data_IF_412842271797
#
_entry.id   IF_412842271797
#
_cell.length_a   1.000
_cell.length_b   1.000
_cell.length_c   1.000
_cell.angle_alpha   90.00
_cell.angle_beta   90.00
_cell.angle_gamma   90.00
#
_symmetry.space_group_name_H-M   'P 1'
#
loop_
_entity.id
_entity.type
_entity.pdbx_description
1 polymer ?
#
# COMPACT_ATOMS: atom_id res chain seq x y z
N UNK A 1 23.10 14.01 17.23
CA UNK A 1 22.51 12.29 17.25
C UNK A 1 22.78 11.93 19.27
N UNK A 2 23.33 12.60 19.65
CA UNK A 2 23.77 11.67 21.18
C UNK A 2 24.00 10.37 21.06
N UNK A 3 24.58 9.47 19.89
CA UNK A 3 25.08 7.92 19.40
C UNK A 3 26.26 8.08 20.84
N UNK A 4 26.78 7.00 21.22
CA UNK A 4 27.70 6.61 21.93
C UNK A 4 29.04 5.86 20.99
N UNK A 5 29.88 6.78 20.77
CA UNK A 5 31.45 6.50 20.57
C UNK A 5 31.53 4.83 20.12
N UNK A 6 31.33 4.03 20.83
CA UNK A 6 31.79 2.89 20.65
C UNK A 6 30.86 2.08 19.49
N UNK A 7 29.42 2.87 19.62
CA UNK A 7 28.76 2.11 18.59
C UNK A 7 28.77 2.99 17.14
N UNK A 8 29.18 3.64 17.11
CA UNK A 8 29.72 4.69 15.79
C UNK A 8 30.40 3.41 15.10
N UNK A 9 31.83 3.92 16.51
CA UNK A 9 32.78 2.36 15.77
C UNK A 9 32.68 1.24 15.00
N UNK A 10 31.40 0.41 15.97
CA UNK A 10 31.42 -0.98 15.11
C UNK A 10 30.56 -1.13 14.42
N UNK A 11 29.72 0.28 14.17
CA UNK A 11 28.73 0.11 13.03
C UNK A 11 30.00 0.65 11.80
N UNK A 12 30.79 1.73 12.14
CA UNK A 12 31.90 1.51 10.96
C UNK A 12 33.09 0.87 10.52
N UNK A 13 33.17 -0.47 11.58
CA UNK A 13 33.74 -1.44 11.20
C UNK A 13 33.12 -2.49 10.31
N UNK A 14 31.67 -2.16 10.99
CA UNK A 14 30.72 -3.26 10.28
C UNK A 14 30.96 -2.81 8.25
N UNK A 15 30.73 -1.73 8.14
CA UNK A 15 31.09 -1.14 6.74
C UNK A 15 32.30 -1.10 6.01
N UNK A 16 33.35 -0.40 6.67
CA UNK A 16 34.64 -0.48 6.33
C UNK A 16 35.15 -1.40 5.51
N UNK A 17 35.60 -1.38 4.35
CA UNK A 17 36.71 -2.83 4.00
C UNK A 17 35.77 -3.92 3.51
N UNK A 18 34.30 -3.51 3.52
CA UNK A 18 33.61 -5.23 3.37
C UNK A 18 33.75 -5.14 1.25
N UNK A 19 33.77 -6.99 1.69
CA UNK A 19 33.93 -7.62 0.30
C UNK A 19 32.96 -8.66 0.28
N UNK A 20 32.53 -8.63 -0.93
CA UNK A 20 31.13 -9.61 -1.36
C UNK A 20 32.06 -10.34 -2.64
N UNK A 21 30.87 -11.99 -3.12
CA UNK A 21 30.96 -12.25 -3.82
C UNK A 21 29.61 -12.83 -4.21
N UNK A 22 29.39 -13.29 -5.75
CA UNK A 22 28.29 -13.76 -5.94
C UNK A 22 28.07 -15.15 -6.26
N UNK A 23 27.52 -15.94 -5.49
CA UNK A 23 27.18 -17.38 -5.99
C UNK A 23 26.20 -17.41 -7.50
N UNK A 24 26.73 -18.21 -8.45
CA UNK A 24 25.68 -18.32 -9.26
C UNK A 24 25.34 -19.91 -9.23
N UNK A 25 24.47 -20.14 -10.48
CA UNK A 25 24.93 -21.59 -10.88
C UNK A 25 25.71 -22.23 -11.91
N UNK A 26 26.82 -21.02 -12.52
CA UNK A 26 27.75 -21.93 -13.18
C UNK A 26 29.36 -21.53 -12.24
N UNK A 27 28.69 -21.01 -10.64
CA UNK A 27 29.99 -21.25 -9.43
C UNK A 27 29.98 -19.92 -8.85
N UNK A 28 31.04 -19.30 -8.40
CA UNK A 28 31.38 -18.57 -7.01
C UNK A 28 32.16 -17.24 -7.85
N UNK A 29 31.88 -16.22 -8.02
CA UNK A 29 32.55 -14.80 -9.10
C UNK A 29 34.23 -14.88 -7.93
N UNK A 30 34.83 -14.12 -8.77
CA UNK A 30 35.60 -13.52 -7.33
C UNK A 30 35.59 -12.33 -6.46
N UNK A 31 36.23 -12.13 -5.70
CA UNK A 31 35.87 -11.19 -4.68
C UNK A 31 35.93 -9.93 -4.80
N UNK A 32 35.01 -8.88 -4.97
CA UNK A 32 34.99 -7.62 -5.25
C UNK A 32 34.78 -6.70 -3.60
N UNK A 33 34.88 -5.26 -3.88
CA UNK A 33 34.59 -4.65 -2.70
C UNK A 33 32.85 -3.29 -2.61
N UNK A 34 32.81 -3.65 -1.80
CA UNK A 34 31.55 -3.17 -1.45
C UNK A 34 32.11 -1.41 -1.23
N UNK A 35 31.45 -0.73 -2.11
CA UNK A 35 32.48 1.12 -1.36
C UNK A 35 30.82 1.55 -1.07
N UNK A 36 29.61 1.66 -1.48
CA UNK A 36 28.27 2.46 -1.10
C UNK A 36 27.26 1.05 -0.98
N UNK A 37 26.16 1.60 0.35
CA UNK A 37 25.28 0.40 0.27
C UNK A 37 25.16 0.31 1.75
N UNK A 38 23.58 -0.38 2.16
CA UNK A 38 23.31 -1.12 3.31
C UNK A 38 23.56 -2.60 2.63
N UNK A 39 23.93 -3.01 3.45
CA UNK A 39 23.76 -5.05 3.67
C UNK A 39 22.26 -5.48 3.38
N UNK A 40 22.02 -5.77 1.86
CA UNK A 40 20.70 -6.65 2.01
C UNK A 40 20.23 -7.75 2.73
N UNK A 41 19.59 -8.20 3.64
CA UNK A 41 19.27 -8.78 4.70
C UNK A 41 19.90 -8.80 6.26
N UNK A 42 20.84 -7.92 6.89
CA UNK A 42 21.00 -7.16 7.30
C UNK A 42 20.11 -6.72 8.41
N UNK A 43 19.68 -6.85 9.73
CA UNK A 43 18.83 -6.52 10.49
C UNK A 43 18.55 -4.76 11.30
N UNK A 44 20.60 -4.40 10.71
CA UNK A 44 20.48 -2.64 10.87
C UNK A 44 20.31 -2.11 9.85
N UNK A 45 20.21 -2.86 8.37
CA UNK A 45 20.69 -1.75 7.27
C UNK A 45 18.71 -1.20 6.84
N UNK A 46 17.78 -1.38 7.14
CA UNK A 46 16.64 -0.70 7.17
C UNK A 46 16.70 0.55 8.12
N UNK A 47 17.62 0.75 9.96
CA UNK A 47 17.22 1.37 9.98
C UNK A 47 18.50 1.95 9.95
N UNK A 48 19.26 1.83 9.40
CA UNK A 48 20.34 2.84 9.08
C UNK A 48 20.10 3.24 7.72
N UNK A 49 19.48 3.03 6.57
CA UNK A 49 18.57 3.36 5.61
C UNK A 49 17.64 4.60 5.76
N UNK A 50 16.59 4.36 7.20
CA UNK A 50 15.90 5.32 7.04
C UNK A 50 16.39 6.48 8.14
N UNK A 51 17.54 6.20 8.64
CA UNK A 51 18.29 7.83 9.09
C UNK A 51 18.95 8.68 7.79
N UNK A 52 19.51 8.22 7.13
CA UNK A 52 19.79 8.72 6.28
C UNK A 52 18.78 9.26 4.94
N UNK A 53 17.70 8.37 4.62
CA UNK A 53 16.35 8.97 4.54
C UNK A 53 16.05 10.22 5.01
N UNK A 54 15.88 10.02 6.17
CA UNK A 54 15.78 11.32 7.33
C UNK A 54 16.24 12.33 7.07
N UNK A 55 17.56 12.03 7.26
CA UNK A 55 18.97 13.46 6.59
C UNK A 55 18.82 14.18 5.55
N UNK A 56 18.44 13.17 4.90
CA UNK A 56 18.54 14.30 3.18
C UNK A 56 16.46 14.75 3.21
N UNK A 57 15.74 14.42 3.37
CA UNK A 57 14.44 15.17 4.28
C UNK A 57 14.26 16.39 4.70
N UNK A 58 15.11 16.23 5.77
CA UNK A 58 15.62 17.57 6.23
C UNK A 58 16.12 18.49 6.24
N UNK A 59 17.32 18.30 5.70
CA UNK A 59 18.24 19.06 4.53
C UNK A 59 17.17 19.19 3.66
N UNK A 60 16.48 18.93 2.93
CA UNK A 60 15.46 19.55 1.55
C UNK A 60 14.43 20.24 2.17
N UNK A 61 14.24 21.01 3.85
CA UNK A 61 13.43 21.64 4.22
C UNK A 61 11.98 21.54 4.23
N UNK A 62 11.80 20.52 3.53
CA UNK A 62 10.48 19.59 3.78
C UNK A 62 9.51 20.15 4.64
N UNK A 63 9.72 20.22 5.74
CA UNK A 63 9.09 20.52 6.76
C UNK A 63 8.60 21.87 7.29
N UNK A 64 9.80 23.07 6.59
CA UNK A 64 9.45 24.43 6.97
C UNK A 64 8.77 24.66 5.69
N UNK A 65 8.53 24.10 4.54
CA UNK A 65 8.05 24.17 3.02
C UNK A 65 6.78 24.84 3.56
N UNK A 66 6.38 25.72 2.96
CA UNK A 66 4.39 25.86 2.63
C UNK A 66 3.91 25.33 1.61
N UNK A 67 4.68 24.63 0.21
CA UNK A 67 4.03 23.77 -0.40
C UNK A 67 3.79 22.47 0.24
N UNK A 68 2.38 22.02 -0.37
CA UNK A 68 2.09 20.95 0.02
C UNK A 68 0.49 20.93 0.28
N UNK A 69 -0.43 20.15 0.29
CA UNK A 69 -1.77 19.75 0.47
C UNK A 69 -1.69 20.26 2.18
N UNK A 70 -3.41 21.05 2.29
CA UNK A 70 -3.47 21.31 3.61
C UNK A 70 -4.70 20.22 4.19
N UNK A 71 -4.59 19.21 4.47
CA UNK A 71 -5.15 18.59 5.27
C UNK A 71 -5.92 18.23 6.62
N UNK A 72 -7.20 18.65 7.26
CA UNK A 72 -7.39 18.87 8.37
C UNK A 72 -6.46 19.94 9.18
N UNK A 73 -6.48 20.61 8.75
CA UNK A 73 -5.03 22.07 9.07
C UNK A 73 -3.85 22.06 9.66
N UNK A 74 -3.35 20.37 8.82
CA UNK A 74 -1.87 20.27 8.75
C UNK A 74 -1.65 20.34 7.25
N UNK A 75 -0.66 20.70 6.74
CA UNK A 75 0.58 20.74 5.62
C UNK A 75 0.97 19.40 5.42
N UNK A 76 0.76 18.44 4.56
CA UNK A 76 1.31 17.40 3.95
C UNK A 76 1.75 17.74 2.62
N UNK A 77 3.45 17.50 2.71
CA UNK A 77 3.71 17.38 1.17
C UNK A 77 4.65 16.30 0.90
N UNK A 78 4.64 15.23 2.31
CA UNK A 78 5.37 13.76 1.56
C UNK A 78 4.84 12.86 2.58
N UNK A 79 4.97 11.85 1.98
CA UNK A 79 4.96 10.06 2.40
C UNK A 79 5.74 8.87 2.32
N UNK A 80 6.43 8.75 2.97
CA UNK A 80 7.05 7.86 2.78
C UNK A 80 7.30 6.29 3.30
N UNK A 81 7.79 5.29 2.54
CA UNK A 81 7.92 4.08 3.07
C UNK A 81 9.22 3.43 2.42
N UNK A 82 10.29 3.24 2.95
CA UNK A 82 11.88 2.80 2.89
C UNK A 82 12.00 3.83 2.05
N UNK A 83 12.33 3.17 0.62
CA UNK A 83 12.71 4.43 -0.97
C UNK A 83 11.54 4.84 -1.52
N UNK A 84 10.17 4.46 -1.37
CA UNK A 84 9.12 4.83 -2.24
C UNK A 84 8.91 6.30 -1.26
N UNK A 85 8.98 7.39 -1.91
CA UNK A 85 8.15 8.37 -1.54
C UNK A 85 7.43 8.86 -2.29
N UNK A 86 6.31 9.21 -2.34
CA UNK A 86 5.43 10.59 -2.48
C UNK A 86 5.53 12.06 -2.45
N UNK A 87 5.40 13.17 -2.98
CA UNK A 87 5.79 14.19 -3.20
C UNK A 87 4.20 14.72 -2.64
N UNK A 88 3.50 15.77 -2.31
CA UNK A 88 1.92 15.94 -2.62
C UNK A 88 2.50 17.43 -2.95
N UNK A 89 1.37 18.35 -3.49
CA UNK A 89 1.49 19.91 -3.62
C UNK A 89 -0.13 20.27 -4.11
N UNK A 90 -0.39 21.26 -3.90
CA UNK A 90 -1.82 22.09 -4.56
C UNK A 90 -1.75 22.66 -5.90
N UNK A 91 -0.77 22.93 -6.31
CA UNK A 91 0.00 23.30 -7.68
C UNK A 91 1.24 22.46 -8.35
N UNK A 92 1.90 22.74 -9.50
CA UNK A 92 2.45 21.47 -10.41
C UNK A 92 3.87 22.48 -9.84
N UNK A 93 3.89 23.73 -10.08
CA UNK A 93 5.26 24.12 -9.95
C UNK A 93 5.88 24.18 -8.34
N UNK A 94 4.99 24.03 -7.43
CA UNK A 94 5.11 23.75 -5.87
C UNK A 94 5.67 22.58 -5.59
N UNK A 95 4.83 21.41 -6.56
CA UNK A 95 5.61 19.77 -6.71
C UNK A 95 6.55 20.07 -7.39
N UNK A 96 7.07 20.55 -8.42
CA UNK A 96 8.49 20.44 -8.95
C UNK A 96 9.04 21.02 -8.01
N UNK A 97 8.94 22.21 -7.15
CA UNK A 97 9.99 23.04 -6.07
C UNK A 97 10.17 21.69 -5.22
N UNK A 98 9.69 21.16 -4.75
CA UNK A 98 9.55 19.67 -3.60
C UNK A 98 10.51 18.76 -4.71
N UNK A 99 10.23 18.21 -5.21
CA UNK A 99 10.99 17.26 -5.96
C UNK A 99 12.75 17.82 -6.55
N UNK A 100 12.78 18.81 -6.79
CA UNK A 100 14.38 19.69 -7.01
C UNK A 100 14.72 19.74 -6.02
N UNK A 101 14.34 19.96 -4.59
CA UNK A 101 15.01 20.09 -3.34
C UNK A 101 15.31 18.40 -2.97
N UNK A 102 14.81 17.22 -2.72
CA UNK A 102 14.89 16.62 -2.80
C UNK A 102 15.63 15.09 -3.49
N UNK A 103 15.58 15.90 -5.37
CA UNK A 103 16.74 15.36 -5.82
C UNK A 103 18.22 15.84 -5.49
N UNK A 104 18.27 17.08 -5.32
CA UNK A 104 19.47 18.05 -5.07
C UNK A 104 20.32 17.45 -3.96
N UNK A 105 19.32 17.48 -2.97
CA UNK A 105 19.78 16.36 -1.31
C UNK A 105 20.13 15.12 -1.39
N UNK A 106 19.34 14.49 -2.47
CA UNK A 106 19.84 13.21 -2.51
C UNK A 106 21.10 12.86 -3.32
N UNK A 107 21.76 13.78 -4.53
CA UNK A 107 22.63 13.60 -5.15
C UNK A 107 24.01 13.91 -4.00
N UNK A 108 24.19 14.86 -3.18
CA UNK A 108 24.92 14.98 -2.39
C UNK A 108 25.22 14.37 -1.59
N UNK A 109 24.37 12.95 -1.28
CA UNK A 109 24.60 11.81 -0.51
C UNK A 109 24.98 10.75 -1.60
N UNK A 110 25.12 11.27 -2.85
CA UNK A 110 25.21 9.85 -3.89
C UNK A 110 24.17 9.01 -3.83
N UNK A 111 22.85 9.31 -3.66
CA UNK A 111 21.62 8.76 -4.16
C UNK A 111 20.83 9.29 -5.75
N UNK A 112 20.00 8.94 -6.49
CA UNK A 112 19.70 9.01 -7.75
C UNK A 112 18.57 9.07 -8.00
N UNK A 113 17.52 10.07 -8.07
CA UNK A 113 16.16 9.62 -8.64
C UNK A 113 16.43 8.97 -9.75
N UNK A 114 15.14 7.96 -9.76
CA UNK A 114 14.91 6.87 -10.57
C UNK A 114 13.64 7.85 -11.55
N UNK A 115 13.85 8.54 -12.88
CA UNK A 115 13.08 8.82 -13.65
C UNK A 115 12.08 8.36 -14.13
N UNK A 116 12.16 7.01 -14.65
CA UNK A 116 11.73 5.91 -15.44
C UNK A 116 10.50 5.41 -13.87
N UNK A 117 10.78 5.15 -13.15
CA UNK A 117 9.98 4.87 -12.30
C UNK A 117 8.92 6.36 -11.91
N UNK A 118 9.55 7.18 -11.10
CA UNK A 118 8.68 8.41 -11.38
C UNK A 118 7.61 8.57 -11.49
N UNK A 119 6.21 8.78 -11.25
CA UNK A 119 5.08 8.97 -12.19
C UNK A 119 4.59 10.37 -11.44
N UNK A 120 3.97 10.89 -12.20
CA UNK A 120 2.84 12.36 -11.93
C UNK A 120 1.31 11.87 -11.96
N UNK A 121 0.60 12.31 -10.84
CA UNK A 121 -1.09 12.42 -10.84
C UNK A 121 -1.39 13.46 -10.34
N UNK A 122 -2.27 13.69 -10.62
CA UNK A 122 -3.36 15.01 -10.79
C UNK A 122 -5.04 14.89 -10.81
N UNK A 123 -5.36 15.86 -9.91
CA UNK A 123 -6.81 15.40 -10.53
C UNK A 123 -7.47 16.61 -11.64
N UNK A 124 -6.45 17.34 -12.26
CA UNK A 124 -6.40 18.24 -12.93
C UNK A 124 -5.39 18.28 -14.20
N UNK A 125 -5.77 19.03 -15.60
CA UNK A 125 -5.24 18.81 -16.35
C UNK A 125 -3.23 19.12 -15.82
N UNK A 126 -2.57 18.06 -16.52
CA UNK A 126 -1.10 18.29 -16.38
C UNK A 126 -0.24 18.53 -17.32
N UNK A 127 0.58 19.16 -17.58
CA UNK A 127 1.67 19.63 -18.27
C UNK A 127 3.14 18.82 -18.61
N UNK A 128 3.56 18.67 -19.11
CA UNK A 128 4.63 17.56 -19.69
C UNK A 128 5.62 18.00 -18.95
N UNK A 129 6.21 17.07 -17.95
CA UNK A 129 7.01 17.73 -16.99
C UNK A 129 8.49 16.60 -17.81
N UNK A 130 9.40 17.39 -17.41
CA UNK A 130 11.03 17.32 -17.87
C UNK A 130 12.16 17.40 -16.78
N UNK A 131 12.53 16.52 -16.18
CA UNK A 131 13.71 16.69 -14.90
C UNK A 131 14.81 15.99 -16.12
N UNK A 132 15.79 16.39 -15.80
CA UNK A 132 17.50 16.47 -16.62
C UNK A 132 17.28 15.93 -18.24
N UNK A 133 16.24 16.43 -18.73
CA UNK A 133 15.61 16.53 -20.01
C UNK A 133 14.73 14.80 -20.30
N UNK A 134 14.59 13.96 -19.36
CA UNK A 134 13.69 13.37 -19.17
C UNK A 134 12.44 13.61 -19.26
N UNK A 135 11.30 12.54 -19.61
CA UNK A 135 10.09 13.25 -19.85
C UNK A 135 10.19 12.15 -18.53
N UNK A 136 9.29 12.96 -16.89
CA UNK A 136 8.13 11.82 -16.48
C UNK A 136 6.99 11.72 -16.59
N UNK A 137 6.75 10.35 -16.50
CA UNK A 137 5.30 9.93 -17.03
C UNK A 137 3.79 10.06 -16.01
N UNK A 138 3.19 11.03 -16.88
CA UNK A 138 2.25 11.36 -16.48
C UNK A 138 0.42 10.17 -16.55
N UNK A 139 0.10 9.99 -15.05
CA UNK A 139 -0.87 8.51 -15.17
C UNK A 139 -1.79 9.18 -14.65
N UNK A 140 -2.93 8.07 -15.16
CA UNK A 140 -4.17 8.47 -14.05
C UNK A 140 -4.45 7.85 -13.19
N UNK A 141 -3.86 6.39 -13.03
CA UNK A 141 -3.70 5.51 -11.93
C UNK A 141 -2.07 5.00 -11.60
N UNK A 142 -1.84 4.65 -10.60
CA UNK A 142 -0.26 4.04 -9.77
C UNK A 142 -0.82 2.84 -8.85
N UNK A 143 0.14 2.10 -8.43
CA UNK A 143 0.50 1.48 -7.65
C UNK A 143 0.84 2.09 -6.67
N UNK A 144 0.71 2.51 -5.53
CA UNK A 144 1.42 3.07 -3.83
C UNK A 144 1.27 1.81 -2.90
N UNK A 145 2.45 1.20 -2.58
CA UNK A 145 2.10 0.28 -1.22
C UNK A 145 1.67 -1.35 -1.49
N UNK A 146 1.49 -1.30 -3.10
CA UNK A 146 0.70 -2.51 -3.63
C UNK A 146 -0.81 -2.13 -3.43
N UNK A 147 -1.10 -0.98 -3.22
CA UNK A 147 -3.01 -0.23 -3.42
C UNK A 147 -2.98 0.26 -5.20
N UNK A 148 -3.77 -0.13 -5.59
CA UNK A 148 -3.78 0.89 -7.13
C UNK A 148 -4.72 2.19 -6.57
N UNK A 149 -3.77 3.49 -6.63
CA UNK A 149 -4.61 4.94 -6.70
C UNK A 149 -4.72 5.29 -7.54
N UNK A 150 -6.27 6.07 -7.91
CA UNK A 150 -6.86 6.43 -8.96
C UNK A 150 -6.47 8.03 -8.95
N UNK A 151 -6.69 8.76 -10.02
CA UNK A 151 -7.03 10.27 -9.70
C UNK A 151 -7.99 10.83 -9.29
N UNK A 152 -8.98 10.09 -9.50
CA UNK A 152 -10.61 10.34 -9.24
C UNK A 152 -10.99 10.18 -7.55
N UNK A 153 -9.92 8.96 -7.35
CA UNK A 153 -9.68 8.31 -5.84
C UNK A 153 -11.38 7.47 -5.97
N UNK A 154 -11.31 7.11 -6.56
CA UNK A 154 -12.54 5.31 -6.81
C UNK A 154 -11.59 4.12 -6.54
N UNK A 155 -12.21 4.14 -5.33
CA UNK A 155 -11.61 2.48 -4.48
C UNK A 155 -12.36 1.27 -5.35
N UNK A 156 -12.97 1.40 -6.36
CA UNK A 156 -13.46 0.25 -7.19
C UNK A 156 -12.84 -0.62 -7.82
N UNK A 157 -11.27 0.22 -8.70
CA UNK A 157 -10.78 -0.55 -9.29
C UNK A 157 -9.77 -1.22 -8.52
N UNK A 158 -9.20 -0.44 -7.67
CA UNK A 158 -7.99 -1.41 -7.00
C UNK A 158 -9.40 -2.66 -5.72
N UNK A 159 -10.70 -2.74 -5.64
CA UNK A 159 -11.43 -3.45 -4.90
C UNK A 159 -11.28 -4.79 -6.13
N UNK A 160 -11.77 -4.19 -7.68
CA UNK A 160 -11.70 -5.32 -8.44
C UNK A 160 -10.32 -5.95 -8.52
N UNK A 161 -9.56 -5.39 -8.68
CA UNK A 161 -7.83 -6.08 -8.85
C UNK A 161 -7.41 -6.78 -7.85
N UNK A 162 -7.93 -6.49 -6.54
CA UNK A 162 -7.49 -7.71 -5.33
C UNK A 162 -8.53 -8.93 -5.33
N UNK A 163 -10.02 -8.60 -6.02
CA UNK A 163 -10.73 -9.96 -6.40
C UNK A 163 -9.94 -10.68 -7.36
N UNK A 164 -9.64 -9.57 -8.57
CA UNK A 164 -8.75 -10.80 -9.72
C UNK A 164 -7.71 -11.56 -9.08
N UNK A 165 -6.58 -10.96 -8.28
CA UNK A 165 -5.53 -11.54 -7.32
C UNK A 165 -6.03 -12.12 -6.73
N UNK A 166 -7.08 -12.71 -5.99
CA UNK A 166 -7.68 -13.45 -4.80
C UNK A 166 -7.80 -14.68 -6.09
N UNK A 167 -8.65 -14.49 -7.30
CA UNK A 167 -9.01 -15.57 -8.00
C UNK A 167 -7.95 -16.19 -8.72
N UNK A 168 -6.61 -15.77 -8.55
CA UNK A 168 -5.50 -16.17 -9.33
C UNK A 168 -4.74 -17.32 -8.61
N UNK A 169 -4.67 -16.75 -7.13
CA UNK A 169 -4.15 -17.99 -5.93
C UNK A 169 -5.49 -18.92 -6.01
N UNK A 170 -6.42 -18.61 -5.92
CA UNK A 170 -7.81 -19.65 -5.89
C UNK A 170 -7.32 -20.75 -7.10
N UNK A 171 -7.28 -20.27 -8.59
CA UNK A 171 -6.44 -21.00 -9.45
C UNK A 171 -5.38 -21.74 -9.35
N UNK A 172 -4.27 -21.02 -8.75
CA UNK A 172 -2.91 -21.51 -8.18
C UNK A 172 -3.46 -23.02 -7.60
N UNK A 173 -4.18 -23.06 -6.87
CA UNK A 173 -4.45 -24.04 -5.72
C UNK A 173 -5.33 -24.85 -5.97
N UNK A 174 -5.56 -25.00 -6.90
CA UNK A 174 -6.56 -25.60 -8.38
C UNK A 174 -6.86 -27.14 -8.06
N UNK A 175 -5.60 -27.80 -8.01
CA UNK A 175 -5.55 -28.72 -7.77
C UNK A 175 -5.98 -29.42 -6.79
N UNK A 176 -5.05 -28.94 -5.29
CA UNK A 176 -5.59 -28.94 -3.74
C UNK A 176 -6.56 -28.96 -3.64
N UNK A 177 -7.37 -28.07 -4.10
CA UNK A 177 -8.82 -27.74 -4.06
C UNK A 177 -10.03 -29.37 -4.98
N UNK A 178 -9.03 -29.37 -5.64
CA UNK A 178 -9.98 -30.33 -6.61
C UNK A 178 -9.11 -32.15 -5.95
N UNK A 179 -8.53 -32.27 -5.22
CA UNK A 179 -7.67 -33.47 -4.56
C UNK A 179 -8.88 -33.78 -3.58
N UNK A 180 -9.41 -35.45 -3.94
CA UNK A 180 -9.92 -36.47 -2.75
C UNK A 180 -9.25 -36.39 -1.29
N UNK A 181 -7.81 -36.29 -1.25
CA UNK A 181 -7.39 -36.69 -0.03
C UNK A 181 -7.28 -35.91 0.86
N UNK A 182 -7.84 -34.42 0.72
CA UNK A 182 -7.40 -33.36 1.18
C UNK A 182 -8.82 -32.81 2.14
N UNK A 183 -9.02 -32.82 2.99
CA UNK A 183 -10.45 -33.07 3.72
C UNK A 183 -11.15 -31.27 3.78
N UNK A 184 -12.18 -30.89 4.02
CA UNK A 184 -12.89 -29.72 3.44
C UNK A 184 -12.12 -28.86 4.21
N UNK A 185 -12.39 -29.07 5.31
CA UNK A 185 -11.75 -28.15 6.65
C UNK A 185 -10.37 -27.92 6.36
N UNK A 186 -9.09 -28.73 5.80
CA UNK A 186 -8.23 -28.27 5.83
C UNK A 186 -7.73 -27.12 4.50
N UNK A 187 -8.81 -27.34 3.22
CA UNK A 187 -8.78 -26.30 1.87
C UNK A 187 -9.71 -24.89 2.55
N UNK A 188 -10.20 -25.11 3.52
CA UNK A 188 -10.69 -23.84 4.08
C UNK A 188 -10.11 -23.11 4.79
N UNK A 189 -8.97 -23.73 5.64
CA UNK A 189 -8.08 -23.05 6.10
C UNK A 189 -7.08 -22.86 5.53
N UNK A 190 -6.45 -23.65 3.99
CA UNK A 190 -6.20 -22.59 3.37
C UNK A 190 -6.59 -22.05 2.48
N UNK A 191 -7.80 -21.39 2.14
CA UNK A 191 -8.86 -19.75 1.57
C UNK A 191 -8.27 -18.86 2.68
N UNK A 192 -8.59 -19.36 4.00
CA UNK A 192 -8.59 -18.19 4.72
C UNK A 192 -6.85 -17.64 5.15
N UNK A 193 -6.09 -18.70 4.78
CA UNK A 193 -4.83 -18.38 5.15
C UNK A 193 -3.59 -17.55 3.58
N UNK A 194 -4.16 -18.04 2.32
CA UNK A 194 -3.31 -17.57 1.28
C UNK A 194 -4.52 -16.66 0.07
N UNK A 195 -5.61 -16.72 0.32
CA UNK A 195 -6.37 -15.83 -0.59
C UNK A 195 -6.79 -14.85 0.02
N UNK A 196 -7.62 -14.91 1.17
CA UNK A 196 -8.54 -13.65 2.15
C UNK A 196 -7.12 -12.58 2.33
N UNK A 197 -6.04 -12.86 2.75
CA UNK A 197 -4.95 -12.20 2.87
C UNK A 197 -4.89 -10.72 1.98
N UNK A 198 -4.86 -11.99 0.63
CA UNK A 198 -4.71 -11.01 -0.60
C UNK A 198 -5.83 -10.15 -1.01
N UNK A 199 -7.50 -10.65 -0.90
CA UNK A 199 -8.15 -10.03 -1.58
C UNK A 199 -8.41 -8.64 -0.22
N UNK A 200 -8.14 -9.11 0.99
CA UNK A 200 -8.74 -7.94 2.00
C UNK A 200 -6.93 -6.99 2.23
N UNK A 201 -6.20 -6.84 1.50
CA UNK A 201 -5.31 -6.05 1.89
C UNK A 201 -5.65 -4.57 1.48
N UNK A 202 -5.61 -3.91 2.71
CA UNK A 202 -6.12 -2.31 2.59
C UNK A 202 -7.01 -2.18 2.27
N UNK A 203 -7.98 -3.00 2.63
CA UNK A 203 -9.11 -2.99 2.88
C UNK A 203 -9.67 -2.00 4.19
N UNK A 204 -9.33 -1.74 5.02
CA UNK A 204 -9.43 -0.98 5.83
C UNK A 204 -9.96 0.97 5.67
N UNK A 205 -9.31 1.54 4.37
CA UNK A 205 -9.02 2.70 3.63
C UNK A 205 -10.29 3.02 2.20
N UNK A 206 -10.72 1.55 2.65
CA UNK A 206 -11.75 1.37 1.04
C UNK A 206 -12.92 1.99 1.30
N UNK A 207 -13.69 2.98 0.33
CA UNK A 207 -15.22 3.43 0.53
C UNK A 207 -15.77 2.42 -0.40
N UNK A 208 -16.50 1.51 0.07
CA UNK A 208 -17.23 0.40 -0.48
C UNK A 208 -18.58 0.95 -0.90
N UNK A 209 -19.21 0.98 -1.78
CA UNK A 209 -20.07 0.97 -2.11
C UNK A 209 -21.07 -0.21 -2.57
N UNK A 210 -22.66 -0.42 -3.00
CA UNK A 210 -23.26 -1.32 -3.20
C UNK A 210 -23.03 -2.49 -4.22
N UNK A 211 -22.48 -1.91 -5.27
CA UNK A 211 -22.20 -2.37 -6.55
C UNK A 211 -20.63 -3.35 -5.95
N UNK A 212 -19.84 -2.55 -5.01
CA UNK A 212 -18.71 -3.47 -4.64
C UNK A 212 -19.02 -4.41 -3.50
N UNK A 213 -19.72 -3.94 -2.73
CA UNK A 213 -20.80 -5.37 -1.67
C UNK A 213 -21.06 -6.41 -2.75
N UNK A 214 -21.73 -6.89 -3.69
CA UNK A 214 -21.85 -7.67 -4.38
C UNK A 214 -21.18 -8.40 -4.76
N UNK A 215 -20.12 -7.47 -5.66
CA UNK A 215 -18.98 -8.09 -5.81
C UNK A 215 -17.99 -8.95 -4.86
N UNK A 216 -18.07 -8.79 -3.92
CA UNK A 216 -17.54 -9.19 -2.70
C UNK A 216 -17.90 -10.61 -2.24
N UNK A 217 -19.57 -10.02 -2.46
CA UNK A 217 -20.30 -11.79 -1.88
C UNK A 217 -20.46 -12.43 -3.41
N UNK A 218 -20.14 -12.24 -4.54
CA UNK A 218 -20.09 -12.94 -5.31
C UNK A 218 -18.52 -13.48 -5.52
N UNK A 219 -17.46 -13.02 -4.88
CA UNK A 219 -16.33 -13.89 -4.90
C UNK A 219 -16.32 -14.96 -3.65
N UNK A 220 -17.22 -14.94 -2.63
CA UNK A 220 -17.44 -16.00 -1.69
C UNK A 220 -17.95 -17.04 -2.56
N UNK A 221 -18.50 -17.06 -3.68
CA UNK A 221 -18.84 -18.33 -4.36
C UNK A 221 -17.75 -19.42 -5.14
N UNK A 222 -16.65 -18.77 -4.45
CA UNK A 222 -15.13 -19.73 -4.47
C UNK A 222 -15.39 -20.80 -3.43
N UNK A 223 -16.47 -20.77 -2.33
CA UNK A 223 -16.81 -21.93 -1.45
C UNK A 223 -17.50 -22.84 -2.30
N UNK A 224 -18.29 -22.72 -3.31
CA UNK A 224 -18.66 -23.49 -4.34
C UNK A 224 -17.46 -24.78 -5.21
N UNK A 225 -16.48 -23.86 -5.30
CA UNK A 225 -15.79 -24.71 -6.18
C UNK A 225 -15.14 -25.65 -4.93
N UNK A 226 -14.70 -25.31 -3.71
CA UNK A 226 -14.33 -26.54 -2.66
C UNK A 226 -15.48 -28.00 -2.16
N UNK A 227 -16.94 -27.30 -2.50
CA UNK A 227 -17.48 -28.41 -2.67
C UNK A 227 -17.75 -28.94 -3.39
N UNK A 228 -17.08 -28.97 -4.40
CA UNK A 228 -16.99 -29.23 -6.03
C UNK A 228 -19.08 -29.35 -6.16
N UNK A 229 -19.28 -28.33 -6.03
CA UNK A 229 -21.08 -28.19 -6.87
C UNK A 229 -21.19 -27.39 -8.00
N UNK A 230 -21.46 -28.31 -9.31
CA UNK A 230 -21.50 -28.42 -10.70
C UNK A 230 -22.20 -26.74 -10.79
N UNK A 231 -22.37 -26.23 -11.90
CA UNK A 231 -22.85 -24.68 -11.73
C UNK A 231 -24.88 -25.32 -12.21
N UNK A 232 -24.97 -26.07 -12.64
CA UNK A 232 -25.92 -26.74 -13.08
C UNK A 232 -26.78 -27.32 -11.41
N UNK A 233 -26.26 -27.58 -10.08
CA UNK A 233 -26.93 -27.79 -9.36
C UNK A 233 -28.34 -26.74 -8.53
N UNK A 234 -27.97 -25.96 -9.01
CA UNK A 234 -29.26 -24.39 -8.87
C UNK A 234 -29.24 -24.56 -7.36
N UNK A 235 -28.36 -24.44 -6.45
CA UNK A 235 -27.97 -24.24 -5.10
C UNK A 235 -28.18 -23.18 -4.83
N UNK A 236 -28.27 -22.34 -3.47
CA UNK A 236 -28.25 -21.38 -3.08
C UNK A 236 -26.98 -20.71 -2.46
N UNK A 237 -26.04 -19.35 -2.78
CA UNK A 237 -25.17 -19.23 -1.59
C UNK A 237 -25.71 -19.84 -0.42
N UNK A 238 -26.83 -18.99 0.21
CA UNK A 238 -26.96 -19.30 1.62
C UNK A 238 -26.46 -21.01 2.37
N UNK A 239 -27.55 -21.92 1.20
CA UNK A 239 -26.83 -23.18 1.55
C UNK A 239 -25.23 -23.57 1.48
N UNK A 240 -24.56 -23.02 1.02
CA UNK A 240 -23.21 -23.40 0.43
C UNK A 240 -22.60 -22.85 1.66
N UNK A 241 -23.05 -21.33 2.05
CA UNK A 241 -22.27 -21.14 3.51
C UNK A 241 -22.17 -21.60 4.44
N UNK A 242 -24.21 -22.12 4.92
CA UNK A 242 -24.21 -23.66 5.80
C UNK A 242 -23.88 -24.61 6.06
N UNK A 243 -22.78 -25.28 5.06
CA UNK A 243 -22.22 -26.61 4.83
C UNK A 243 -21.06 -25.95 5.35
N UNK A 244 -20.26 -24.76 4.58
CA UNK A 244 -18.94 -24.43 4.63
C UNK A 244 -18.69 -23.78 6.48
N UNK A 245 -20.05 -23.04 6.53
CA UNK A 245 -20.36 -22.80 8.17
C UNK A 245 -19.00 -21.93 8.36
N UNK A 246 -18.61 -20.76 7.57
CA UNK A 246 -17.66 -20.27 7.99
C UNK A 246 -17.27 -19.57 9.23
N UNK A 247 -17.14 -19.09 10.05
CA UNK A 247 -16.91 -18.52 11.40
C UNK A 247 -17.74 -17.01 10.77
N UNK A 248 -16.95 -16.52 9.86
CA UNK A 248 -17.32 -15.24 9.38
C UNK A 248 -17.83 -15.26 7.97
N UNK A 249 -17.95 -14.63 6.98
CA UNK A 249 -18.23 -14.01 5.65
C UNK A 249 -17.04 -13.14 5.42
N UNK A 250 -16.76 -12.95 3.97
CA UNK A 250 -15.32 -12.19 4.11
C UNK A 250 -15.29 -10.71 4.15
N UNK A 251 -16.72 -10.15 3.97
CA UNK A 251 -17.45 -8.86 3.96
C UNK A 251 -17.25 -8.72 5.64
N UNK A 252 -17.51 -9.67 6.58
CA UNK A 252 -17.63 -9.66 7.77
C UNK A 252 -16.09 -9.43 8.71
N UNK A 253 -15.10 -10.25 7.75
CA UNK A 253 -13.53 -10.02 7.95
C UNK A 253 -13.49 -8.99 7.35
N UNK A 254 -13.59 -8.21 6.78
CA UNK A 254 -13.17 -6.94 6.47
C UNK A 254 -13.52 -5.60 7.23
N UNK A 255 -14.92 -6.11 7.78
CA UNK A 255 -15.48 -5.19 8.57
C UNK A 255 -15.15 -5.33 9.91
N UNK A 256 -14.80 -6.23 10.38
CA UNK A 256 -13.32 -6.83 11.53
C UNK A 256 -12.20 -5.98 11.47
N UNK A 257 -11.25 -5.98 10.45
CA UNK A 257 -10.08 -5.21 9.94
C UNK A 257 -10.40 -4.19 10.38
N UNK A 258 -11.42 -2.86 9.46
CA UNK A 258 -12.13 -1.99 9.70
C UNK A 258 -11.99 -1.27 11.20
N UNK A 259 -12.75 -1.88 11.79
CA UNK A 259 -13.42 -1.85 13.30
C UNK A 259 -12.13 -1.84 14.21
N UNK A 260 -10.74 -2.52 13.72
CA UNK A 260 -9.44 -2.74 14.34
C UNK A 260 -8.48 -1.63 14.01
N UNK A 261 -8.58 -1.27 13.03
CA UNK A 261 -8.03 -0.09 12.35
C UNK A 261 -8.40 1.00 13.00
N UNK A 262 -10.05 0.97 13.10
CA UNK A 262 -10.26 2.32 13.78
C UNK A 262 -10.26 2.62 15.58
N UNK A 263 -10.67 1.11 15.86
CA UNK A 263 -9.97 1.34 17.34
C UNK A 263 -8.47 1.16 17.44
N UNK A 264 -7.45 1.16 16.68
CA UNK A 264 -6.07 1.45 16.69
C UNK A 264 -5.83 3.24 16.40
N UNK A 265 -6.85 3.55 15.82
CA UNK A 265 -6.62 5.01 15.94
C UNK A 265 -7.06 5.97 16.70
N UNK A 266 -8.36 5.81 16.73
CA UNK A 266 -8.65 6.11 18.39
C UNK A 266 -8.05 6.14 19.59
N UNK A 267 -6.94 5.00 19.80
CA UNK A 267 -5.57 4.96 20.84
C UNK A 267 -4.92 5.74 20.47
N UNK A 268 -4.98 6.16 19.69
CA UNK A 268 -3.71 7.29 19.10
C UNK A 268 -3.94 9.07 19.43
N UNK A 269 -4.10 9.15 20.60
CA UNK A 269 -4.32 10.90 21.07
C UNK A 269 -3.45 11.53 19.99
N UNK A 270 -4.28 12.19 19.67
CA UNK A 270 -3.56 13.47 18.95
C UNK A 270 -3.13 13.24 17.21
N UNK A 271 -3.06 11.86 16.91
CA UNK A 271 -2.55 11.45 15.71
C UNK A 271 -3.58 12.25 14.47
N UNK A 272 -2.68 12.21 13.47
CA UNK A 272 -3.69 13.34 12.49
C UNK A 272 -4.58 12.16 11.59
N UNK A 273 -4.37 10.91 11.52
CA UNK A 273 -5.08 9.92 11.31
C UNK A 273 -6.63 9.79 11.95
N UNK A 274 -6.34 10.04 13.10
CA UNK A 274 -7.79 9.97 14.00
C UNK A 274 -8.49 11.34 13.48
N UNK A 275 -7.46 12.19 13.33
CA UNK A 275 -8.34 14.06 13.57
C UNK A 275 -9.14 13.71 12.20
N UNK A 276 -8.58 12.86 10.65
CA UNK A 276 -9.09 12.99 9.62
C UNK A 276 -9.85 11.70 9.66
N UNK A 277 -9.72 11.03 10.06
CA UNK A 277 -11.61 9.82 10.37
C UNK A 277 -12.35 10.32 11.31
N UNK A 278 -12.30 11.65 12.06
CA UNK A 278 -13.62 12.02 12.90
C UNK A 278 -13.71 13.55 12.09
N UNK A 279 -13.23 14.02 11.31
CA UNK A 279 -13.28 15.22 10.48
C UNK A 279 -14.89 14.65 9.73
N UNK A 280 -15.69 15.66 9.65
CA UNK A 280 -16.69 15.93 8.53
C UNK A 280 -15.98 16.59 7.63
N UNK A 281 -15.62 15.90 6.12
CA UNK A 281 -15.21 16.69 5.17
C UNK A 281 -16.42 16.97 4.79
N UNK A 282 -16.23 18.28 4.49
CA UNK A 282 -17.38 19.03 3.94
C UNK A 282 -17.37 18.89 2.51
N UNK A 283 -18.12 18.01 2.02
CA UNK A 283 -18.68 17.74 0.61
C UNK A 283 -19.83 19.20 0.21
N UNK A 284 -19.25 19.68 -1.12
CA UNK A 284 -20.15 20.50 -1.97
C UNK A 284 -21.32 19.17 -2.01
N UNK A 285 -22.77 19.79 -1.68
CA UNK A 285 -23.72 19.46 -1.51
C UNK A 285 -24.10 19.28 -3.13
N UNK A 286 -24.69 18.19 -3.86
CA UNK A 286 -25.75 17.98 -5.14
C UNK A 286 -26.63 18.64 -4.76
N UNK A 287 -27.14 19.42 -4.93
CA UNK A 287 -28.59 20.05 -5.37
C UNK A 287 -30.02 18.69 -5.08
N UNK A 288 -30.33 18.66 -4.05
CA UNK A 288 -31.47 18.01 -3.38
C UNK A 288 -31.36 16.29 -2.34
N UNK A 289 -30.29 16.86 -1.64
CA UNK A 289 -30.30 16.04 -0.96
C UNK A 289 -30.17 16.57 1.08
N UNK A 290 -31.09 16.18 1.01
CA UNK A 290 -31.62 16.68 2.49
C UNK A 290 -30.66 15.96 3.93
N UNK A 291 -30.81 16.39 5.03
CA UNK A 291 -29.36 16.45 6.09
C UNK A 291 -29.61 14.70 6.64
N UNK A 292 -30.63 14.58 6.71
CA UNK A 292 -30.71 13.26 7.63
C UNK A 292 -30.51 11.89 7.00
N UNK A 293 -30.61 11.92 5.57
CA UNK A 293 -29.74 11.41 4.61
C UNK A 293 -28.13 10.96 4.77
N UNK A 294 -27.37 11.84 5.35
CA UNK A 294 -26.29 12.17 5.69
C UNK A 294 -25.72 11.29 7.15
N UNK A 295 -27.10 10.62 7.76
CA UNK A 295 -26.74 10.48 9.17
C UNK A 295 -26.84 8.73 9.10
N UNK A 296 -26.75 8.11 8.10
CA UNK A 296 -27.00 6.49 7.64
C UNK A 296 -25.85 5.77 7.41
N UNK A 297 -24.55 6.67 7.47
CA UNK A 297 -23.24 6.23 7.12
C UNK A 297 -22.44 5.64 8.40
N UNK A 298 -22.70 5.55 9.15
CA UNK A 298 -22.23 4.85 10.92
C UNK A 298 -23.41 3.71 11.56
N UNK A 299 -23.44 3.01 10.94
CA UNK A 299 -23.88 1.83 11.58
C UNK A 299 -23.60 0.38 11.09
#
# INVERSE_FOLDING_TARGET
MGIPDNLTCLLRNLYAGQEATVRTGHGTTDWFQIGKGVRQGCILSPCLFNFYAEYIMRNAGLEEAQAGIKVAGRNINHLRYADDTTLMAESEEELKSLLMKVKEESEKVGLKLNIQKTKIMASGPITSWEIDGETVETVSDFILGGSKITADGDCSHEIKRRLLLGRKVMTNLDSIFKSRDITLLTKVRLVKAMVFPVVMYGCESWTVKKAEHQRIDAFELCWRRLLRVPWTARRSNQSTLKEISPECSLEGLMLKLKLQYFGHLMRRLDSFEMTLMLRKIRGQKEKGMTEDKMVGWHH
#
